data_IF_208198844764
#
_entry.id   IF_208198844764
#
_cell.length_a   1.000
_cell.length_b   1.000
_cell.length_c   1.000
_cell.angle_alpha   90.00
_cell.angle_beta   90.00
_cell.angle_gamma   90.00
#
_symmetry.space_group_name_H-M   'P 1'
#
loop_
_entity.id
_entity.type
_entity.pdbx_description
1 polymer ?
#
# COMPACT_ATOMS: atom_id res chain seq x y z
N UNK A 1 11.57 -9.51 15.32
CA UNK A 1 10.37 -10.06 14.95
C UNK A 1 9.93 -9.90 13.62
N UNK A 2 9.73 -8.59 12.69
CA UNK A 2 9.95 -7.84 11.74
C UNK A 2 10.57 -8.77 10.62
N UNK A 3 12.06 -9.18 10.94
CA UNK A 3 12.52 -9.81 9.64
C UNK A 3 12.39 -11.41 9.61
N UNK A 4 11.73 -12.17 10.61
CA UNK A 4 11.41 -13.74 11.38
C UNK A 4 9.77 -13.55 10.69
N UNK A 5 9.21 -12.71 10.82
CA UNK A 5 7.73 -12.76 10.18
C UNK A 5 7.92 -12.95 8.30
N UNK A 6 8.67 -11.99 7.97
CA UNK A 6 9.03 -11.69 6.62
C UNK A 6 10.10 -12.94 5.96
N UNK A 7 10.66 -13.96 7.05
CA UNK A 7 10.84 -14.77 6.44
C UNK A 7 10.08 -16.26 6.13
N UNK A 8 9.30 -16.62 7.21
CA UNK A 8 8.09 -17.15 7.12
C UNK A 8 6.93 -16.81 6.31
N UNK A 9 6.69 -16.26 5.79
CA UNK A 9 5.69 -15.09 4.69
C UNK A 9 6.47 -15.40 3.52
N UNK A 10 7.35 -15.45 3.09
CA UNK A 10 8.55 -15.76 2.18
C UNK A 10 8.36 -17.39 1.68
N UNK A 11 8.40 -18.23 2.80
CA UNK A 11 8.34 -19.25 2.84
C UNK A 11 6.86 -20.03 2.18
N UNK A 12 5.95 -19.69 3.26
CA UNK A 12 4.52 -19.62 2.64
C UNK A 12 4.21 -19.35 1.67
N UNK A 13 4.53 -18.18 0.80
CA UNK A 13 3.93 -18.23 -0.39
C UNK A 13 4.58 -18.51 -1.53
N UNK A 14 6.02 -19.14 -1.42
CA UNK A 14 6.87 -20.45 -1.97
C UNK A 14 6.18 -21.50 -2.34
N UNK A 15 5.43 -22.14 -0.86
CA UNK A 15 4.98 -23.03 -0.44
C UNK A 15 3.26 -22.96 -1.52
N UNK A 16 2.48 -22.01 -1.16
CA UNK A 16 1.73 -21.79 -1.70
C UNK A 16 1.74 -22.14 -3.85
N UNK A 17 2.50 -21.49 -4.09
CA UNK A 17 2.52 -21.26 -5.50
C UNK A 17 3.39 -22.60 -6.05
N UNK A 18 4.17 -23.31 -5.36
CA UNK A 18 4.63 -24.60 -5.50
C UNK A 18 3.68 -25.68 -5.86
N UNK A 19 2.67 -25.59 -4.46
CA UNK A 19 1.30 -26.58 -4.23
C UNK A 19 0.11 -26.39 -5.62
N UNK A 20 0.02 -25.01 -5.74
CA UNK A 20 -0.65 -24.52 -6.81
C UNK A 20 -0.52 -25.24 -8.36
N UNK A 21 1.42 -24.94 -8.85
CA UNK A 21 1.82 -25.28 -9.77
C UNK A 21 1.71 -26.77 -9.79
N UNK A 22 1.93 -27.85 -8.66
CA UNK A 22 2.16 -29.14 -8.58
C UNK A 22 0.53 -29.91 -8.84
N UNK A 23 -0.47 -28.74 -8.21
CA UNK A 23 -1.63 -29.23 -8.72
C UNK A 23 -2.34 -29.30 -10.38
N UNK A 24 -1.72 -28.48 -10.25
CA UNK A 24 -1.80 -27.56 -12.09
C UNK A 24 -1.12 -28.73 -12.96
N UNK A 25 0.26 -28.96 -12.59
CA UNK A 25 0.79 -30.15 -13.55
C UNK A 25 0.39 -31.78 -13.39
N UNK A 26 -0.43 -31.55 -12.38
CA UNK A 26 -0.90 -33.38 -11.81
C UNK A 26 -2.76 -33.09 -12.14
N UNK A 27 -2.81 -32.30 -12.63
CA UNK A 27 -4.53 -31.96 -13.32
C UNK A 27 -4.68 -32.98 -14.33
N UNK A 28 -5.92 -33.39 -14.61
CA UNK A 28 -6.50 -33.87 -15.74
C UNK A 28 -7.86 -33.31 -16.02
N UNK A 29 -8.05 -33.26 -17.49
CA UNK A 29 -9.07 -32.33 -17.62
C UNK A 29 -10.06 -33.82 -17.81
N UNK A 30 -11.62 -33.60 -17.00
CA UNK A 30 -12.48 -34.29 -17.19
C UNK A 30 -13.72 -33.05 -17.26
N UNK A 31 -15.08 -33.93 -17.70
CA UNK A 31 -16.67 -33.48 -17.75
C UNK A 31 -16.72 -33.43 -16.50
N UNK A 32 -17.67 -32.28 -16.15
CA UNK A 32 -18.37 -32.06 -14.78
C UNK A 32 -20.22 -31.99 -15.47
N UNK A 33 -20.81 -32.69 -14.69
CA UNK A 33 -22.16 -32.01 -15.39
C UNK A 33 -23.45 -31.28 -14.31
N UNK A 34 -23.50 -30.07 -14.42
CA UNK A 34 -23.97 -29.31 -13.75
C UNK A 34 -25.80 -29.77 -13.54
N UNK A 35 -26.03 -29.80 -12.03
CA UNK A 35 -27.17 -29.81 -11.01
C UNK A 35 -27.85 -28.61 -10.59
N UNK A 36 -28.52 -28.72 -9.80
CA UNK A 36 -29.44 -28.27 -9.04
C UNK A 36 -28.99 -26.48 -9.53
N UNK A 37 -29.06 -25.85 -10.39
CA UNK A 37 -29.09 -25.18 -11.15
C UNK A 37 -30.56 -24.08 -10.09
N UNK A 38 -29.93 -22.97 -9.54
CA UNK A 38 -30.65 -22.42 -8.78
C UNK A 38 -30.55 -20.52 -9.62
N UNK A 39 -31.69 -20.16 -10.21
CA UNK A 39 -31.63 -18.94 -10.96
C UNK A 39 -32.18 -17.74 -9.68
N UNK A 40 -31.30 -16.12 -9.64
CA UNK A 40 -32.31 -15.42 -9.11
C UNK A 40 -32.26 -14.59 -9.77
N UNK A 41 -33.56 -13.79 -10.57
CA UNK A 41 -33.63 -12.68 -11.00
C UNK A 41 -32.90 -11.47 -10.60
N UNK A 42 -32.83 -10.42 -11.87
CA UNK A 42 -32.39 -9.05 -11.19
C UNK A 42 -33.59 -8.68 -10.57
N UNK A 43 -34.62 -8.70 -11.05
CA UNK A 43 -36.32 -8.59 -10.03
C UNK A 43 -36.10 -8.69 -8.56
N UNK A 44 -35.80 -9.56 -8.48
CA UNK A 44 -35.75 -10.60 -6.80
C UNK A 44 -34.67 -9.99 -5.67
N UNK A 45 -33.65 -10.25 -6.75
CA UNK A 45 -32.00 -9.39 -5.90
C UNK A 45 -32.40 -7.66 -5.51
N UNK A 46 -33.72 -7.28 -6.55
CA UNK A 46 -33.74 -6.00 -6.07
C UNK A 46 -35.03 -5.74 -5.12
N UNK A 47 -35.70 -6.45 -4.81
CA UNK A 47 -36.96 -6.45 -4.17
C UNK A 47 -36.38 -7.46 -2.70
N UNK A 48 -35.41 -8.31 -2.97
CA UNK A 48 -34.67 -8.96 -1.23
C UNK A 48 -33.36 -7.77 -0.95
N UNK A 49 -33.10 -6.72 -1.08
CA UNK A 49 -32.42 -6.17 -1.14
C UNK A 49 -30.64 -6.52 -1.10
N UNK A 50 -30.36 -7.73 -2.18
CA UNK A 50 -29.58 -8.64 -2.20
C UNK A 50 -28.20 -8.01 -2.82
N UNK A 51 -28.28 -6.78 -3.97
CA UNK A 51 -27.55 -6.63 -4.09
C UNK A 51 -25.86 -5.78 -4.00
N UNK A 52 -25.24 -6.20 -4.85
CA UNK A 52 -23.78 -6.17 -4.20
C UNK A 52 -23.27 -4.51 -4.82
N UNK A 53 -22.80 -4.09 -3.87
CA UNK A 53 -22.02 -2.40 -4.33
C UNK A 53 -20.87 -2.23 -4.20
N UNK A 54 -19.85 -2.06 -5.46
CA UNK A 54 -18.49 -1.79 -5.06
C UNK A 54 -18.52 -0.26 -5.89
N UNK A 55 -17.92 0.42 -5.29
CA UNK A 55 -17.58 1.66 -5.54
C UNK A 55 -18.56 2.95 -6.14
N UNK A 56 -19.72 2.58 -5.17
CA UNK A 56 -20.96 3.69 -5.57
C UNK A 56 -21.85 2.73 -7.14
N UNK A 57 -21.09 1.76 -7.41
CA UNK A 57 -22.11 0.67 -8.04
C UNK A 57 -22.99 0.30 -8.26
N UNK A 58 -24.63 -0.07 -7.56
CA UNK A 58 -25.04 -1.23 -7.92
C UNK A 58 -24.66 -1.79 -8.53
N UNK A 59 -24.92 -3.39 -8.41
CA UNK A 59 -24.98 -4.39 -9.40
C UNK A 59 -26.05 -5.21 -8.55
N UNK A 60 -26.97 -5.47 -9.38
CA UNK A 60 -28.10 -6.41 -9.39
C UNK A 60 -28.43 -7.30 -10.35
N UNK A 61 -27.47 -7.31 -10.93
CA UNK A 61 -27.57 -8.41 -12.13
C UNK A 61 -28.46 -9.98 -11.43
N UNK A 62 -28.50 -10.46 -12.08
CA UNK A 62 -29.40 -12.00 -12.34
C UNK A 62 -28.17 -12.94 -11.80
N UNK A 63 -28.08 -14.06 -10.84
CA UNK A 63 -27.31 -14.75 -10.73
C UNK A 63 -27.89 -16.16 -10.88
N UNK A 64 -26.45 -16.96 -11.02
CA UNK A 64 -27.16 -18.48 -10.91
C UNK A 64 -26.36 -18.98 -10.23
N UNK A 65 -26.68 -20.28 -9.52
CA UNK A 65 -25.95 -20.71 -8.25
C UNK A 65 -26.38 -22.53 -9.00
N UNK A 66 -24.96 -23.33 -9.22
CA UNK A 66 -24.97 -24.52 -9.08
C UNK A 66 -23.74 -25.16 -8.54
N UNK A 67 -24.37 -26.80 -8.70
CA UNK A 67 -23.39 -27.67 -8.26
C UNK A 67 -22.72 -28.27 -9.96
N UNK A 68 -21.27 -28.10 -9.97
CA UNK A 68 -21.06 -29.50 -10.89
C UNK A 68 -20.31 -30.66 -10.28
N UNK A 69 -20.96 -31.71 -10.82
CA UNK A 69 -20.79 -32.96 -10.47
C UNK A 69 -19.84 -33.83 -11.53
N UNK A 70 -18.49 -34.54 -10.92
CA UNK A 70 -17.80 -35.13 -11.71
C UNK A 70 -17.89 -36.75 -10.91
N UNK A 71 -17.44 -38.04 -12.15
CA UNK A 71 -17.37 -39.07 -11.17
C UNK A 71 -15.72 -39.28 -11.45
N UNK A 72 -15.08 -39.89 -10.40
CA UNK A 72 -13.42 -40.89 -10.80
C UNK A 72 -13.98 -42.15 -10.04
N UNK A 73 -13.84 -43.16 -10.98
CA UNK A 73 -14.37 -44.46 -10.26
C UNK A 73 -15.96 -44.47 -10.19
N UNK A 74 -15.80 -44.70 -8.72
CA UNK A 74 -17.24 -45.34 -8.09
C UNK A 74 -17.46 -43.79 -7.26
N UNK A 75 -16.96 -42.81 -7.02
CA UNK A 75 -17.10 -41.80 -6.21
C UNK A 75 -17.74 -40.42 -6.80
N UNK A 76 -18.32 -39.99 -6.40
CA UNK A 76 -18.60 -38.30 -7.41
C UNK A 76 -18.49 -37.29 -6.32
N UNK A 77 -17.85 -36.48 -7.21
CA UNK A 77 -17.38 -35.34 -6.42
C UNK A 77 -18.29 -33.98 -6.82
N UNK A 78 -18.25 -33.23 -5.74
CA UNK A 78 -19.08 -31.98 -6.43
C UNK A 78 -18.19 -30.41 -5.95
N UNK A 79 -18.21 -29.73 -7.13
CA UNK A 79 -18.10 -28.29 -6.56
C UNK A 79 -18.74 -27.25 -6.80
N UNK A 80 -19.30 -26.32 -5.51
CA UNK A 80 -20.27 -25.70 -5.89
C UNK A 80 -20.03 -24.34 -6.35
N UNK A 81 -20.61 -23.89 -7.02
CA UNK A 81 -20.38 -22.56 -8.12
C UNK A 81 -21.43 -21.35 -7.37
N UNK A 82 -21.11 -20.26 -6.86
CA UNK A 82 -22.01 -19.32 -5.86
C UNK A 82 -21.64 -18.00 -7.10
N UNK A 83 -22.70 -17.43 -7.35
CA UNK A 83 -23.33 -16.07 -7.62
C UNK A 83 -22.01 -16.05 -9.01
N UNK A 84 -22.54 -17.07 -10.01
CA UNK A 84 -21.97 -16.68 -11.39
C UNK A 84 -23.19 -16.02 -11.95
N UNK A 85 -22.27 -14.98 -12.94
CA UNK A 85 -23.36 -13.82 -13.81
C UNK A 85 -23.76 -14.41 -14.97
N UNK A 86 -23.03 -15.66 -15.39
CA UNK A 86 -23.28 -15.96 -16.70
C UNK A 86 -23.99 -17.28 -16.49
N UNK A 87 -24.99 -17.71 -17.31
CA UNK A 87 -25.44 -19.17 -17.18
C UNK A 87 -24.69 -20.23 -17.47
N UNK A 88 -25.10 -21.36 -17.12
CA UNK A 88 -24.15 -22.57 -17.19
C UNK A 88 -24.35 -23.03 -18.41
N UNK A 89 -23.05 -23.86 -18.98
CA UNK A 89 -23.89 -25.06 -19.82
C UNK A 89 -23.93 -26.49 -18.94
N UNK A 90 -24.68 -27.25 -19.44
CA UNK A 90 -25.19 -28.47 -19.15
C UNK A 90 -23.90 -29.57 -19.04
N UNK A 91 -22.96 -29.49 -19.40
CA UNK A 91 -21.44 -30.14 -18.79
C UNK A 91 -20.27 -28.56 -18.99
N UNK A 92 -20.06 -28.88 -17.81
CA UNK A 92 -18.71 -27.60 -17.51
C UNK A 92 -17.23 -28.27 -17.80
N UNK A 93 -15.90 -27.83 -18.21
CA UNK A 93 -14.66 -28.61 -18.08
C UNK A 93 -14.37 -28.42 -16.61
N UNK A 94 -13.80 -29.56 -15.78
CA UNK A 94 -13.28 -29.46 -14.78
C UNK A 94 -11.72 -29.92 -14.65
N UNK A 95 -11.02 -29.22 -14.21
CA UNK A 95 -9.74 -29.96 -14.00
C UNK A 95 -9.55 -30.37 -12.40
N UNK A 96 -8.68 -31.30 -12.76
CA UNK A 96 -9.24 -32.84 -11.57
C UNK A 96 -7.60 -33.25 -10.95
N UNK A 97 -6.96 -33.07 -9.70
CA UNK A 97 -5.67 -33.14 -9.39
C UNK A 97 -5.88 -35.40 -9.40
N UNK A 98 -4.68 -35.20 -10.44
CA UNK A 98 -4.79 -36.83 -10.53
C UNK A 98 -4.24 -37.49 -8.93
N UNK A 99 -5.15 -38.57 -8.31
CA UNK A 99 -4.92 -39.27 -6.78
C UNK A 99 -5.33 -38.42 -6.07
N UNK A 100 -5.81 -36.94 -6.06
CA UNK A 100 -6.69 -36.15 -5.43
C UNK A 100 -8.07 -35.84 -5.98
N UNK A 101 -9.17 -36.53 -6.43
CA UNK A 101 -10.18 -35.69 -6.97
C UNK A 101 -10.71 -34.95 -6.67
N UNK A 102 -11.16 -34.79 -5.09
CA UNK A 102 -11.82 -33.53 -4.50
C UNK A 102 -11.18 -32.40 -4.24
N UNK A 103 -9.77 -32.00 -5.05
CA UNK A 103 -9.41 -31.28 -5.11
C UNK A 103 -9.88 -30.77 -7.04
N UNK A 104 -10.68 -30.50 -7.13
CA UNK A 104 -11.37 -29.97 -8.52
C UNK A 104 -11.87 -28.54 -8.70
N UNK A 105 -11.47 -27.88 -10.41
CA UNK A 105 -11.83 -26.96 -10.26
C UNK A 105 -12.58 -26.27 -12.11
N UNK A 106 -13.37 -25.78 -12.11
CA UNK A 106 -13.41 -24.97 -13.75
C UNK A 106 -12.35 -25.09 -14.43
N UNK A 107 -12.14 -25.10 -15.97
CA UNK A 107 -10.60 -24.85 -16.12
C UNK A 107 -10.87 -23.52 -16.47
N UNK A 108 -12.01 -22.45 -16.16
CA UNK A 108 -11.40 -21.42 -16.71
C UNK A 108 -11.06 -20.80 -15.49
N UNK A 109 -10.72 -21.23 -14.58
CA UNK A 109 -10.39 -20.99 -13.07
C UNK A 109 -8.68 -20.80 -13.02
N UNK A 110 -8.65 -19.47 -12.06
CA UNK A 110 -6.93 -18.99 -12.09
C UNK A 110 -6.38 -19.88 -10.92
N UNK A 111 -7.17 -20.84 -9.95
CA UNK A 111 -6.11 -20.97 -8.88
C UNK A 111 -6.80 -22.21 -8.49
N UNK A 112 -6.36 -23.63 -8.37
CA UNK A 112 -7.31 -24.37 -7.82
C UNK A 112 -7.68 -24.23 -6.19
N UNK A 113 -6.78 -23.52 -5.40
CA UNK A 113 -7.28 -23.19 -4.03
C UNK A 113 -8.35 -21.92 -4.10
N UNK A 114 -8.91 -22.01 -3.59
CA UNK A 114 -10.43 -21.25 -3.29
C UNK A 114 -9.87 -20.13 -2.07
N UNK A 115 -8.42 -20.30 -1.54
CA UNK A 115 -8.74 -19.26 -0.22
C UNK A 115 -8.33 -18.25 -0.81
N UNK A 116 -8.73 -17.02 -0.13
CA UNK A 116 -8.75 -15.57 -0.09
C UNK A 116 -7.18 -15.22 -0.13
N UNK A 117 -6.42 -15.91 0.49
CA UNK A 117 -4.96 -16.01 0.42
C UNK A 117 -4.31 -15.70 -0.09
N UNK A 118 -4.30 -15.68 -1.35
CA UNK A 118 -3.51 -15.58 -2.56
C UNK A 118 -3.65 -14.04 -2.68
N UNK A 119 -4.87 -14.03 -3.11
CA UNK A 119 -5.32 -11.85 -3.09
C UNK A 119 -4.87 -11.58 -2.26
N UNK A 120 -4.35 -11.23 -0.84
CA UNK A 120 -4.17 -11.19 0.36
C UNK A 120 -2.52 -11.27 0.23
N UNK A 121 -2.28 -12.38 0.26
CA UNK A 121 -0.69 -12.40 -0.37
C UNK A 121 -0.38 -11.55 -1.78
N UNK A 122 -0.78 -11.28 -2.85
CA UNK A 122 -0.50 -10.23 -3.64
C UNK A 122 -0.71 -8.56 -3.01
N UNK A 123 -1.48 -8.51 -2.54
CA UNK A 123 -1.87 -7.12 -2.11
C UNK A 123 -0.79 -6.51 -0.76
N UNK A 124 0.09 -7.69 -0.50
CA UNK A 124 0.99 -7.56 0.91
C UNK A 124 2.17 -7.36 0.09
N UNK A 125 2.19 -8.02 -1.03
CA UNK A 125 3.52 -8.05 -2.02
C UNK A 125 3.34 -7.30 -2.79
N UNK A 126 2.65 -6.07 -3.05
CA UNK A 126 2.41 -4.94 -3.93
C UNK A 126 2.79 -3.61 -2.81
N UNK A 127 2.48 -3.76 -1.52
CA UNK A 127 3.17 -3.13 -0.17
C UNK A 127 4.44 -3.16 0.21
N UNK A 128 4.60 -4.16 0.02
CA UNK A 128 5.82 -4.40 0.52
C UNK A 128 6.95 -4.59 -0.61
N UNK A 129 6.99 -4.42 -1.55
CA UNK A 129 7.59 -3.74 -3.21
C UNK A 129 7.70 -2.34 -3.03
N UNK A 130 6.39 -1.83 -2.61
CA UNK A 130 6.67 -0.08 -2.39
C UNK A 130 6.96 0.37 -1.48
N UNK A 131 7.06 -0.51 -0.24
CA UNK A 131 7.83 -0.15 0.81
C UNK A 131 9.30 -0.10 0.76
N UNK A 132 10.09 -1.16 0.39
CA UNK A 132 11.49 -1.72 -0.30
C UNK A 132 12.03 -0.66 -1.32
N UNK A 133 11.00 -0.63 -2.37
CA UNK A 133 11.93 0.50 -2.93
C UNK A 133 11.76 2.04 -2.85
N UNK A 134 10.94 2.39 -1.81
CA UNK A 134 10.87 3.73 -0.99
C UNK A 134 12.22 3.24 -0.14
N UNK A 135 12.61 2.50 0.52
CA UNK A 135 13.49 2.11 1.79
C UNK A 135 14.93 2.30 0.72
N UNK A 136 15.22 1.34 -0.67
CA UNK A 136 16.11 1.39 -1.36
C UNK A 136 16.33 2.69 -1.87
N UNK A 137 15.50 3.31 -2.65
CA UNK A 137 15.17 5.19 -2.64
C UNK A 137 15.65 6.33 -1.77
N UNK A 138 15.60 5.77 -0.50
CA UNK A 138 15.90 6.57 0.67
C UNK A 138 17.53 5.94 1.05
N UNK A 139 18.09 5.19 0.89
CA UNK A 139 19.34 4.36 1.24
C UNK A 139 20.21 4.73 0.08
N UNK A 140 19.76 4.96 -1.14
CA UNK A 140 20.71 5.32 -2.64
C UNK A 140 20.46 6.87 -2.67
N UNK A 141 19.45 7.67 -1.94
CA UNK A 141 19.33 9.27 -2.05
C UNK A 141 19.93 9.51 -0.64
N UNK A 142 20.07 9.52 0.50
CA UNK A 142 20.18 10.22 1.72
C UNK A 142 19.76 12.04 1.38
N UNK A 143 20.58 12.19 0.89
CA UNK A 143 20.12 13.99 0.63
C UNK A 143 18.96 14.24 0.22
N UNK A 144 17.82 13.45 -0.51
CA UNK A 144 16.39 13.64 -0.81
C UNK A 144 15.74 13.37 0.69
N UNK A 145 16.09 12.51 1.40
CA UNK A 145 15.01 11.69 2.82
C UNK A 145 15.88 12.98 3.97
N UNK A 146 16.46 13.47 3.79
CA UNK A 146 16.69 14.92 4.63
C UNK A 146 15.54 15.44 4.32
N UNK A 147 14.40 15.90 4.99
CA UNK A 147 13.57 16.83 5.25
C UNK A 147 14.62 18.17 5.41
N UNK A 148 14.18 19.05 4.69
CA UNK A 148 15.40 20.91 4.55
C UNK A 148 15.40 20.84 6.29
N UNK A 149 16.71 20.95 6.70
CA UNK A 149 16.98 21.77 8.07
C UNK A 149 16.62 22.69 7.72
N UNK A 150 15.26 23.06 8.36
CA UNK A 150 14.76 24.41 8.32
C UNK A 150 15.85 25.53 9.69
N UNK A 151 16.74 25.95 8.58
CA UNK A 151 17.88 26.83 8.90
C UNK A 151 16.84 28.38 9.61
N UNK A 152 16.99 28.71 10.75
CA UNK A 152 16.39 29.68 11.26
C UNK A 152 17.25 30.66 11.46
N UNK A 153 17.29 31.96 10.62
CA UNK A 153 18.38 33.28 10.85
C UNK A 153 18.01 34.04 11.65
N UNK A 154 18.56 34.66 12.73
CA UNK A 154 18.16 35.43 13.82
C UNK A 154 19.37 36.54 13.70
N UNK A 155 18.53 38.17 13.62
CA UNK A 155 19.49 38.87 14.40
C UNK A 155 19.28 39.95 15.20
N UNK A 156 20.74 39.60 15.99
CA UNK A 156 20.06 40.72 17.12
C UNK A 156 20.85 41.79 17.51
N UNK A 157 20.68 43.10 18.06
CA UNK A 157 21.28 43.98 17.59
C UNK A 157 22.29 43.97 19.12
N UNK A 158 22.99 45.19 19.36
CA UNK A 158 24.10 45.54 20.78
C UNK A 158 23.66 45.61 22.11
N UNK A 159 22.19 45.50 21.95
CA UNK A 159 21.44 44.92 22.97
C UNK A 159 20.68 43.87 23.75
N UNK A 160 21.05 42.99 22.62
CA UNK A 160 20.82 41.53 22.29
C UNK A 160 19.15 41.47 22.00
N UNK A 161 18.52 42.03 21.60
CA UNK A 161 17.31 42.39 21.51
C UNK A 161 17.01 41.47 19.63
N UNK A 162 16.10 40.92 19.37
CA UNK A 162 15.93 40.47 18.34
C UNK A 162 15.28 41.06 17.60
N UNK A 163 15.53 41.65 16.43
CA UNK A 163 15.58 42.45 15.73
C UNK A 163 14.73 41.36 14.26
N UNK A 164 15.43 40.83 13.94
CA UNK A 164 14.73 39.87 12.81
C UNK A 164 15.06 38.05 13.32
N UNK A 165 14.12 38.04 12.62
CA UNK A 165 13.77 36.49 12.26
C UNK A 165 13.31 35.93 11.20
N UNK A 166 13.52 35.04 10.29
CA UNK A 166 13.87 34.34 8.98
C UNK A 166 13.79 33.26 8.71
N UNK A 167 13.40 32.49 8.14
CA UNK A 167 14.06 31.55 7.40
C UNK A 167 14.78 31.31 5.79
N UNK A 168 14.77 32.49 5.20
CA UNK A 168 15.43 33.17 3.96
C UNK A 168 16.69 33.36 4.50
N UNK A 169 17.81 33.49 4.04
CA UNK A 169 19.60 33.72 4.23
C UNK A 169 19.16 34.71 3.81
N UNK A 170 18.72 35.38 2.08
CA UNK A 170 19.23 36.40 1.88
C UNK A 170 18.26 37.51 2.42
N UNK A 171 17.39 37.30 2.57
CA UNK A 171 16.72 38.10 3.36
C UNK A 171 17.23 39.15 4.73
N UNK A 172 17.98 37.72 5.02
CA UNK A 172 18.73 38.99 6.82
C UNK A 172 20.16 38.77 6.50
N UNK A 173 20.53 39.00 5.43
CA UNK A 173 21.72 39.56 4.73
C UNK A 173 21.37 41.30 4.22
N UNK A 174 20.39 41.12 3.74
CA UNK A 174 19.87 41.94 3.03
C UNK A 174 19.06 43.43 4.41
N UNK A 175 18.81 42.64 5.03
CA UNK A 175 18.61 43.45 5.96
C UNK A 175 20.07 43.98 7.13
N UNK A 176 21.08 43.46 7.49
CA UNK A 176 22.05 43.57 7.39
C UNK A 176 23.15 44.72 6.78
N UNK A 177 23.16 44.19 5.05
CA UNK A 177 23.72 45.46 5.06
C UNK A 177 23.15 46.50 5.09
N UNK A 178 21.67 46.94 4.94
CA UNK A 178 20.93 47.93 4.82
C UNK A 178 21.00 49.16 6.49
N UNK A 179 21.94 48.61 7.11
CA UNK A 179 22.27 50.13 8.02
C UNK A 179 23.41 49.36 9.17
N UNK A 180 23.90 47.68 9.36
CA UNK A 180 24.62 47.61 10.19
C UNK A 180 25.74 46.34 9.89
N UNK A 181 26.10 46.20 10.90
CA UNK A 181 27.85 45.48 10.56
C UNK A 181 27.62 44.26 12.03
N UNK A 182 28.06 43.08 11.01
CA UNK A 182 28.29 41.92 11.62
C UNK A 182 29.74 41.78 12.76
N UNK A 183 29.11 41.88 14.04
CA UNK A 183 30.17 42.16 15.01
C UNK A 183 30.10 39.93 15.25
N UNK A 184 29.52 39.34 15.59
CA UNK A 184 29.68 38.46 15.91
C UNK A 184 28.64 37.31 15.18
N UNK A 185 28.77 36.18 14.74
CA UNK A 185 28.08 35.00 14.34
C UNK A 185 27.99 33.87 15.08
N UNK A 186 27.10 33.36 15.35
CA UNK A 186 26.81 31.77 16.90
C UNK A 186 26.01 30.87 15.78
N UNK A 187 26.63 30.22 15.36
CA UNK A 187 25.83 28.71 15.17
C UNK A 187 25.55 27.47 16.19
N UNK A 188 24.28 27.73 16.10
CA UNK A 188 23.96 27.02 17.44
C UNK A 188 22.40 25.50 16.51
N UNK A 189 22.51 24.11 17.92
CA UNK A 189 21.07 23.57 17.66
C UNK A 189 20.38 23.98 18.52
N UNK A 190 18.89 24.06 18.07
CA UNK A 190 17.88 24.31 19.24
C UNK A 190 16.80 23.31 19.20
N UNK A 191 16.50 22.70 19.90
CA UNK A 191 15.63 21.37 20.15
C UNK A 191 14.07 22.02 20.25
N UNK A 192 13.56 21.94 19.32
CA UNK A 192 12.14 23.07 18.95
C UNK A 192 10.88 21.75 19.29
N UNK A 193 10.21 21.86 20.59
CA UNK A 193 9.16 21.06 20.38
C UNK A 193 7.71 21.30 20.51
N UNK A 194 7.17 20.78 19.63
CA UNK A 194 6.04 21.34 19.11
C UNK A 194 5.00 19.83 19.45
N UNK A 195 4.02 19.99 20.90
CA UNK A 195 3.90 18.46 21.21
C UNK A 195 4.53 17.39 21.54
N UNK A 196 4.03 16.10 20.66
CA UNK A 196 4.39 14.87 20.83
C UNK A 196 6.07 15.09 19.78
N UNK A 197 6.35 15.84 19.28
CA UNK A 197 7.28 16.09 17.98
C UNK A 197 8.08 16.99 18.50
N UNK A 198 9.85 16.27 18.86
CA UNK A 198 10.62 17.29 18.74
C UNK A 198 11.74 17.28 17.32
N UNK A 199 11.69 18.38 17.22
CA UNK A 199 12.69 18.54 16.25
C UNK A 199 14.02 19.35 16.23
N UNK A 200 15.28 19.01 15.81
CA UNK A 200 15.96 19.86 15.73
C UNK A 200 16.28 20.55 14.66
N UNK A 201 16.54 21.73 15.19
CA UNK A 201 16.32 23.32 14.38
C UNK A 201 18.39 23.98 14.57
N UNK A 202 18.47 23.95 13.04
CA UNK A 202 19.90 24.94 12.98
C UNK A 202 19.29 26.40 13.16
N UNK A 203 19.98 26.54 14.17
CA UNK A 203 19.83 28.58 13.95
C UNK A 203 21.39 29.17 13.68
N UNK A 204 21.21 30.01 13.24
CA UNK A 204 22.30 31.02 12.75
C UNK A 204 21.91 32.59 13.57
N UNK A 205 22.54 32.64 14.05
CA UNK A 205 22.65 33.84 14.94
C UNK A 205 23.80 35.29 14.30
N UNK A 206 23.06 36.13 13.77
CA UNK A 206 24.21 37.24 13.62
C UNK A 206 24.19 38.58 14.72
N UNK A 207 25.03 38.68 15.43
CA UNK A 207 25.17 39.82 16.25
C UNK A 207 25.44 41.56 15.93
N UNK A 208 24.63 42.01 15.73
CA UNK A 208 25.07 43.14 14.75
C UNK A 208 25.07 44.51 15.51
N UNK A 209 25.85 45.61 14.90
CA UNK A 209 25.94 47.32 15.21
C UNK A 209 25.94 47.63 14.36
N UNK A 210 25.17 48.82 14.53
CA UNK A 210 24.78 50.16 13.75
C UNK A 210 26.46 50.71 13.15
N UNK A 211 26.43 50.92 11.97
CA UNK A 211 26.89 50.95 11.04
C UNK A 211 27.31 52.49 11.13
N UNK A 212 28.74 52.89 11.87
CA UNK A 212 29.37 54.29 12.02
C UNK A 212 28.88 55.44 10.75
N UNK A 213 27.66 56.21 10.73
CA UNK A 213 27.66 56.77 9.80
C UNK A 213 26.17 56.98 9.45
N UNK A 214 25.67 56.20 9.92
CA UNK A 214 23.73 56.08 9.59
C UNK A 214 23.03 56.54 10.78
N UNK A 215 23.77 57.53 11.63
CA UNK A 215 22.78 58.22 13.12
C UNK A 215 23.22 60.20 12.61
N UNK A 216 23.40 60.14 11.15
CA UNK A 216 23.10 61.30 10.38
C UNK A 216 21.72 61.76 9.30
N UNK A 217 21.22 60.92 9.54
CA UNK A 217 19.79 61.77 8.97
C UNK A 217 18.51 61.09 9.71
#
# INVERSE_FOLDING_TARGET
MKKIIFVFWSLFSGYVLVTEYQYYRDSTVTTGVVSAIRYTSSGERRTSDTCTSFRGRTDCSALYEYDITWWEGNKSYIYHVEKEHTPPSKTICMNIVQGRPGIGKPCNSFFFNTSWVPFLIATWFIIAFISFTLLVHRKLHPELSKRPARTLYRVYNKKRHLVLETLDQQEALTFISNGYRISATVRHREIVGSGCKRSVIDCVTYFVRGRKGAERR
#
